data_IF_813674808426
#
_entry.id   IF_813674808426
#
_cell.length_a   1.000
_cell.length_b   1.000
_cell.length_c   1.000
_cell.angle_alpha   90.00
_cell.angle_beta   90.00
_cell.angle_gamma   90.00
#
_symmetry.space_group_name_H-M   'P 1'
#
loop_
_entity.id
_entity.type
_entity.pdbx_description
1 polymer ?
#
# COMPACT_ATOMS: atom_id res chain seq x y z
N UNK A 1 -24.59 -43.93 -41.49
CA UNK A 1 -26.17 -43.66 -40.98
C UNK A 1 -25.97 -42.56 -40.10
N UNK A 2 -26.36 -41.38 -40.86
CA UNK A 2 -25.96 -39.62 -40.25
C UNK A 2 -26.98 -39.75 -39.08
N UNK A 3 -26.68 -38.90 -38.22
CA UNK A 3 -27.55 -38.52 -36.97
C UNK A 3 -27.54 -36.74 -37.30
N UNK A 4 -28.68 -36.33 -37.50
CA UNK A 4 -28.99 -35.19 -37.03
C UNK A 4 -28.68 -34.67 -36.44
N UNK A 5 -28.22 -33.75 -36.66
CA UNK A 5 -28.17 -32.45 -35.13
C UNK A 5 -29.35 -31.80 -34.16
N UNK A 6 -30.33 -31.79 -35.35
CA UNK A 6 -31.37 -30.67 -35.03
C UNK A 6 -32.49 -31.96 -34.31
N UNK A 7 -32.31 -32.90 -33.47
CA UNK A 7 -33.04 -33.34 -32.75
C UNK A 7 -32.77 -33.28 -31.37
N UNK A 8 -31.59 -32.58 -30.83
CA UNK A 8 -31.35 -32.83 -29.37
C UNK A 8 -31.93 -31.43 -29.11
N UNK A 9 -32.30 -30.73 -29.84
CA UNK A 9 -32.78 -28.72 -28.86
C UNK A 9 -34.57 -29.13 -28.83
N UNK A 10 -35.33 -30.01 -29.11
CA UNK A 10 -36.89 -30.57 -28.69
C UNK A 10 -37.04 -30.47 -27.34
N UNK A 11 -36.05 -30.87 -25.90
CA UNK A 11 -36.31 -30.86 -24.64
C UNK A 11 -36.53 -29.58 -23.84
N UNK A 12 -36.56 -28.21 -24.54
CA UNK A 12 -36.54 -27.17 -23.24
C UNK A 12 -37.77 -25.98 -24.20
N UNK A 13 -38.92 -26.38 -24.13
CA UNK A 13 -39.82 -26.13 -24.33
C UNK A 13 -40.78 -25.33 -23.35
N UNK A 14 -40.13 -24.24 -22.81
CA UNK A 14 -40.84 -23.24 -21.62
C UNK A 14 -42.24 -22.92 -21.95
N UNK A 15 -43.72 -23.84 -21.27
CA UNK A 15 -44.96 -23.30 -21.27
C UNK A 15 -45.07 -22.00 -20.23
N UNK A 16 -45.82 -21.31 -21.49
CA UNK A 16 -45.92 -19.60 -20.93
C UNK A 16 -46.64 -19.79 -19.73
N UNK A 17 -47.21 -20.09 -19.02
CA UNK A 17 -47.95 -19.42 -17.72
C UNK A 17 -48.10 -18.23 -17.51
N UNK A 18 -48.48 -17.10 -17.81
CA UNK A 18 -48.60 -16.06 -17.18
C UNK A 18 -48.90 -15.78 -15.89
N UNK A 19 -48.13 -16.01 -14.87
CA UNK A 19 -48.58 -15.56 -13.09
C UNK A 19 -48.45 -13.95 -13.31
N UNK A 20 -49.97 -13.21 -12.93
CA UNK A 20 -49.79 -11.82 -12.63
C UNK A 20 -48.98 -11.78 -11.15
N UNK A 21 -47.27 -10.73 -11.42
CA UNK A 21 -47.21 -10.34 -10.60
C UNK A 21 -47.51 -9.43 -9.67
N UNK A 22 -47.70 -9.73 -8.59
CA UNK A 22 -47.67 -8.54 -7.21
C UNK A 22 -46.72 -7.58 -7.42
N UNK A 23 -47.43 -6.62 -7.10
CA UNK A 23 -46.28 -4.99 -7.01
C UNK A 23 -45.48 -5.45 -6.01
N UNK A 24 -43.54 -4.86 -6.70
CA UNK A 24 -42.96 -5.03 -5.51
C UNK A 24 -42.80 -3.81 -4.81
N UNK A 25 -42.43 -4.27 -3.38
CA UNK A 25 -42.97 -2.79 -2.68
C UNK A 25 -41.96 -2.00 -2.89
N UNK A 26 -41.82 -0.59 -3.19
CA UNK A 26 -41.21 0.63 -3.22
C UNK A 26 -39.96 0.35 -2.57
N UNK A 27 -38.67 0.21 -3.15
CA UNK A 27 -37.45 0.42 -2.23
C UNK A 27 -37.21 1.67 -1.38
N UNK A 28 -37.77 1.80 -0.40
CA UNK A 28 -37.24 3.53 0.32
C UNK A 28 -35.74 3.58 -0.09
N UNK A 29 -35.42 4.73 -1.09
CA UNK A 29 -33.90 5.27 -1.23
C UNK A 29 -33.53 5.62 0.26
N UNK A 30 -32.81 4.89 0.53
CA UNK A 30 -31.87 5.24 1.80
C UNK A 30 -31.09 6.61 1.25
N UNK A 31 -31.74 8.29 1.73
CA UNK A 31 -30.51 9.55 1.57
C UNK A 31 -29.11 8.72 2.07
N UNK A 32 -28.33 9.10 1.09
CA UNK A 32 -26.61 9.15 0.87
C UNK A 32 -26.52 9.97 2.24
N UNK A 33 -26.33 9.22 3.62
CA UNK A 33 -26.22 10.13 4.81
C UNK A 33 -24.43 10.52 3.92
N UNK A 34 -24.48 12.23 4.02
CA UNK A 34 -23.40 12.84 3.86
C UNK A 34 -22.40 12.33 5.03
N UNK A 35 -20.84 12.07 4.69
CA UNK A 35 -20.47 11.15 5.20
C UNK A 35 -19.70 12.74 6.15
N UNK A 36 -20.25 13.44 6.97
CA UNK A 36 -19.16 14.30 7.98
C UNK A 36 -17.83 13.83 8.03
N UNK A 37 -17.29 14.54 7.77
CA UNK A 37 -15.56 14.38 7.99
C UNK A 37 -15.08 14.33 9.43
N UNK A 38 -14.91 13.89 10.22
CA UNK A 38 -14.86 13.14 11.29
C UNK A 38 -14.07 14.41 11.95
N UNK A 39 -13.61 15.24 12.19
CA UNK A 39 -12.46 16.44 12.85
C UNK A 39 -12.19 15.55 13.64
N UNK A 40 -10.42 15.20 13.90
CA UNK A 40 -9.82 14.54 14.92
C UNK A 40 -9.07 15.92 15.50
N UNK A 41 -9.98 16.56 16.39
CA UNK A 41 -9.27 17.44 17.17
C UNK A 41 -7.73 17.24 17.92
N UNK A 42 -7.08 17.88 17.58
CA UNK A 42 -5.71 17.82 18.19
C UNK A 42 -4.57 16.35 17.48
N UNK A 43 -5.20 16.27 16.73
CA UNK A 43 -4.38 15.16 15.73
C UNK A 43 -3.81 15.52 14.30
N UNK A 44 -2.39 15.45 14.22
CA UNK A 44 -1.96 16.62 13.28
C UNK A 44 -1.57 15.56 11.63
N UNK A 45 -1.33 15.97 10.43
CA UNK A 45 -1.10 15.44 9.48
C UNK A 45 0.61 14.65 9.70
N UNK A 46 0.56 13.75 9.35
CA UNK A 46 2.13 12.83 9.20
C UNK A 46 3.04 13.80 8.51
N UNK A 47 4.12 13.93 8.86
CA UNK A 47 4.98 14.58 7.57
C UNK A 47 5.79 13.66 6.99
N UNK A 48 6.13 13.66 5.76
CA UNK A 48 6.98 12.66 4.85
C UNK A 48 8.62 12.52 5.30
N UNK A 49 9.20 11.23 5.12
CA UNK A 49 10.52 11.36 5.88
C UNK A 49 11.09 11.17 4.44
N UNK A 50 11.82 11.70 3.30
CA UNK A 50 12.39 12.20 1.79
C UNK A 50 13.51 12.70 1.86
N UNK A 51 14.43 12.17 1.49
CA UNK A 51 15.33 13.13 0.68
C UNK A 51 16.29 12.58 -0.65
N UNK A 52 16.87 12.86 -1.00
CA UNK A 52 17.01 12.51 -2.79
C UNK A 52 17.99 11.05 -2.44
N UNK A 53 17.89 10.20 -3.53
CA UNK A 53 18.83 8.79 -3.53
C UNK A 53 18.83 8.34 -2.68
N UNK A 54 17.31 7.77 -2.17
CA UNK A 54 17.00 6.27 -1.32
C UNK A 54 17.50 4.90 -1.90
N UNK A 55 17.78 4.52 -1.14
CA UNK A 55 17.59 3.09 -1.40
C UNK A 55 16.15 2.42 -1.35
N UNK A 56 15.37 2.73 -0.53
CA UNK A 56 13.84 2.03 0.09
C UNK A 56 13.19 3.70 0.46
N UNK A 57 11.85 3.70 -0.55
CA UNK A 57 10.75 4.71 0.03
C UNK A 57 9.98 3.89 0.43
N UNK A 58 9.12 3.80 1.34
CA UNK A 58 7.84 3.02 2.05
C UNK A 58 6.42 3.98 1.71
N UNK A 59 5.83 3.50 1.34
CA UNK A 59 4.50 4.33 0.94
C UNK A 59 3.17 3.73 1.42
N UNK A 60 2.76 4.51 2.48
CA UNK A 60 1.51 3.92 3.39
C UNK A 60 0.21 4.57 2.81
N UNK A 61 -0.32 4.06 3.65
CA UNK A 61 -2.03 4.75 2.84
C UNK A 61 -2.32 5.94 3.28
N UNK A 62 -2.17 6.06 4.64
CA UNK A 62 -2.53 7.42 5.43
C UNK A 62 -2.09 6.56 7.08
N UNK A 63 -2.10 8.07 7.66
CA UNK A 63 -1.52 7.54 9.12
C UNK A 63 -3.17 7.52 9.70
N UNK A 64 -2.68 6.10 11.09
CA UNK A 64 -3.67 6.01 12.17
C UNK A 64 -3.76 6.66 12.78
N UNK A 65 -4.65 7.02 13.83
CA UNK A 65 -4.64 7.98 15.14
C UNK A 65 -3.63 7.70 15.92
N UNK A 66 -2.40 6.21 16.36
CA UNK A 66 -1.36 5.88 17.08
C UNK A 66 -0.42 6.82 16.19
N UNK A 67 -0.13 6.75 14.71
CA UNK A 67 0.84 7.16 13.72
C UNK A 67 0.40 8.49 13.89
N UNK A 68 -0.39 9.18 14.38
CA UNK A 68 -0.75 11.21 14.22
C UNK A 68 -0.43 11.21 15.45
N UNK A 69 -1.07 10.77 16.51
CA UNK A 69 -0.48 10.95 18.12
C UNK A 69 0.88 10.88 18.41
N UNK A 70 1.64 9.88 17.88
CA UNK A 70 3.28 9.96 17.66
C UNK A 70 3.93 10.26 17.53
N UNK A 71 3.34 10.69 15.87
CA UNK A 71 3.78 11.74 14.87
C UNK A 71 4.93 10.21 14.16
N UNK A 72 4.87 8.88 13.94
CA UNK A 72 5.69 7.92 13.68
C UNK A 72 4.96 6.99 12.80
N UNK A 73 5.35 6.49 11.69
CA UNK A 73 4.58 5.83 10.72
C UNK A 73 4.38 4.28 10.82
N UNK A 74 3.71 3.55 11.49
CA UNK A 74 3.08 2.27 11.26
C UNK A 74 3.28 2.43 13.16
N UNK A 75 2.75 2.79 14.05
CA UNK A 75 3.36 3.05 15.06
C UNK A 75 2.19 2.75 15.74
N UNK A 76 0.99 2.11 15.15
CA UNK A 76 -0.12 0.80 16.01
C UNK A 76 0.74 -0.04 16.52
N UNK A 77 0.93 -0.70 17.98
CA UNK A 77 1.25 -1.86 18.16
C UNK A 77 0.96 -3.24 17.46
N UNK A 78 -0.22 -3.33 17.26
CA UNK A 78 -0.77 -4.72 16.18
C UNK A 78 -0.19 -4.41 14.79
N UNK A 79 0.06 -3.20 14.10
CA UNK A 79 1.28 -3.16 13.03
C UNK A 79 2.30 -4.04 12.46
N UNK A 80 1.92 -4.66 11.75
CA UNK A 80 3.31 -5.88 11.64
C UNK A 80 4.13 -5.43 10.50
N UNK A 81 4.31 -3.93 10.31
CA UNK A 81 5.48 -3.12 9.31
C UNK A 81 7.02 -3.38 9.78
N UNK A 82 6.88 -3.11 11.75
CA UNK A 82 8.34 -3.09 12.18
C UNK A 82 9.08 -4.41 12.41
N UNK A 83 7.83 -5.77 12.96
CA UNK A 83 8.39 -6.54 12.75
C UNK A 83 8.76 -7.44 11.35
N UNK A 84 8.10 -7.12 10.38
CA UNK A 84 8.11 -7.89 8.99
C UNK A 84 9.64 -7.28 8.42
N UNK A 85 10.24 -5.72 9.02
CA UNK A 85 10.86 -4.87 8.56
C UNK A 85 12.44 -5.54 8.72
N UNK A 86 12.41 -5.85 10.44
CA UNK A 86 12.83 -6.31 10.95
C UNK A 86 13.39 -7.72 10.75
N UNK A 87 12.79 -8.74 10.43
CA UNK A 87 12.97 -10.37 10.34
C UNK A 87 13.36 -10.42 8.98
N UNK A 88 12.63 -9.38 7.52
CA UNK A 88 12.94 -9.67 6.33
C UNK A 88 14.69 -8.91 6.11
N UNK A 89 15.28 -8.59 7.36
CA UNK A 89 16.66 -7.84 7.47
C UNK A 89 17.28 -6.99 6.55
N UNK A 90 15.50 -6.20 5.91
CA UNK A 90 16.10 -5.34 5.04
C UNK A 90 16.64 -4.22 5.41
N UNK A 91 17.10 -3.69 6.65
CA UNK A 91 17.95 -2.61 7.00
C UNK A 91 19.68 -3.13 6.59
N UNK A 92 19.75 -4.49 7.22
CA UNK A 92 21.26 -5.01 6.78
C UNK A 92 21.77 -4.74 5.22
N UNK A 93 20.63 -5.13 4.38
CA UNK A 93 20.88 -5.10 2.91
C UNK A 93 20.74 -3.58 2.64
N UNK A 94 20.20 -2.99 2.73
CA UNK A 94 20.50 -1.58 2.44
C UNK A 94 21.97 -1.01 3.09
N UNK A 95 22.22 -1.28 4.59
CA UNK A 95 23.26 -0.83 4.74
C UNK A 95 24.32 -1.22 3.81
N UNK A 96 25.03 -2.72 3.44
CA UNK A 96 25.87 -3.11 2.73
C UNK A 96 25.91 -2.54 1.48
N UNK A 97 24.37 -2.31 0.91
CA UNK A 97 24.89 -1.31 -0.44
C UNK A 97 24.75 0.20 0.09
N UNK A 98 25.01 0.55 0.73
CA UNK A 98 25.45 1.98 1.08
C UNK A 98 27.02 1.88 1.77
N UNK A 99 27.69 1.00 1.73
CA UNK A 99 28.92 0.89 2.15
C UNK A 99 28.88 1.01 3.91
N UNK A 100 27.91 1.43 4.42
CA UNK A 100 27.53 1.60 6.29
C UNK A 100 27.37 0.01 6.86
N UNK A 101 28.47 -0.89 6.48
CA UNK A 101 27.99 -2.49 7.68
C UNK A 101 28.80 -2.41 8.99
N UNK A 102 30.06 -1.24 8.49
CA UNK A 102 31.54 -1.09 9.41
C UNK A 102 31.30 0.19 10.38
N UNK A 103 30.60 0.61 10.51
CA UNK A 103 30.54 2.25 11.48
C UNK A 103 30.40 1.95 12.74
N UNK A 104 31.27 1.67 13.58
CA UNK A 104 31.54 1.22 14.98
C UNK A 104 31.07 2.40 15.70
N UNK A 105 31.30 3.62 15.30
CA UNK A 105 31.05 5.24 15.71
C UNK A 105 29.54 5.17 15.36
N UNK A 106 28.68 4.53 15.09
CA UNK A 106 27.29 5.07 14.68
C UNK A 106 26.55 4.78 15.62
N UNK A 107 26.40 5.29 16.84
CA UNK A 107 25.68 5.11 17.96
C UNK A 107 24.16 4.69 17.91
N UNK A 108 23.19 5.16 16.65
CA UNK A 108 22.39 4.48 15.76
C UNK A 108 21.98 3.24 15.41
N UNK A 109 23.09 3.40 14.58
CA UNK A 109 23.63 1.66 13.91
C UNK A 109 23.51 0.76 15.33
N UNK A 110 24.02 1.11 16.13
CA UNK A 110 24.65 -0.17 17.35
C UNK A 110 23.16 -0.34 18.09
N UNK A 111 22.54 0.82 17.84
CA UNK A 111 20.87 0.71 18.85
C UNK A 111 20.35 -0.12 17.72
N UNK A 112 20.47 -0.18 16.84
CA UNK A 112 19.38 -0.65 15.58
C UNK A 112 19.64 -2.06 15.46
N UNK A 113 21.11 -2.78 15.35
CA UNK A 113 21.71 -3.68 15.14
C UNK A 113 22.43 -4.65 16.45
N UNK A 114 21.77 -5.07 17.20
CA UNK A 114 21.94 -5.90 18.54
C UNK A 114 22.30 -7.62 18.17
N UNK A 115 22.91 -8.16 18.37
CA UNK A 115 23.38 -9.62 17.94
C UNK A 115 23.35 -10.09 16.85
N UNK A 116 23.56 -9.27 15.22
CA UNK A 116 23.27 -9.24 14.11
C UNK A 116 21.84 -9.13 13.61
N UNK A 117 20.68 -8.80 14.40
CA UNK A 117 19.41 -8.83 14.46
C UNK A 117 19.04 -7.22 14.32
N UNK A 118 18.19 -6.77 13.48
CA UNK A 118 17.14 -5.13 13.31
C UNK A 118 16.30 -5.60 14.62
N UNK A 119 16.59 -4.01 14.67
CA UNK A 119 15.26 -3.73 16.38
C UNK A 119 14.68 -2.86 15.91
N UNK A 120 15.25 -1.73 14.78
CA UNK A 120 14.15 -0.98 14.27
C UNK A 120 12.65 -0.90 15.28
N UNK A 121 12.14 0.26 15.30
CA UNK A 121 10.87 0.62 15.73
C UNK A 121 10.31 2.00 15.18
N UNK A 122 8.80 2.19 15.47
CA UNK A 122 8.08 3.46 15.09
C UNK A 122 9.42 4.71 14.67
N UNK A 123 9.47 4.79 16.33
CA UNK A 123 10.59 5.69 16.69
C UNK A 123 11.62 5.98 15.98
N UNK A 124 12.08 5.25 15.22
CA UNK A 124 13.58 5.36 14.22
C UNK A 124 13.30 5.69 12.93
N UNK A 125 11.60 5.77 12.69
CA UNK A 125 11.53 5.99 11.26
C UNK A 125 12.02 7.32 10.45
N UNK A 126 12.48 8.05 11.28
CA UNK A 126 13.03 9.61 10.10
C UNK A 126 14.37 9.54 10.82
N UNK A 127 14.99 8.90 11.69
CA UNK A 127 16.34 8.48 11.94
C UNK A 127 16.94 7.77 10.71
N UNK A 128 16.23 6.59 10.46
CA UNK A 128 16.29 5.98 9.25
C UNK A 128 16.62 6.54 7.84
N UNK A 129 16.36 7.68 7.26
CA UNK A 129 16.96 8.60 6.76
C UNK A 129 18.22 8.93 6.38
N UNK A 130 19.05 8.56 7.35
CA UNK A 130 20.37 8.77 7.70
C UNK A 130 21.13 6.98 6.60
N UNK A 131 20.01 6.02 6.64
CA UNK A 131 20.43 5.09 5.81
C UNK A 131 19.51 5.01 4.70
N UNK A 132 19.42 6.25 4.24
CA UNK A 132 18.75 6.17 2.86
C UNK A 132 17.59 5.12 2.86
N UNK A 133 16.48 5.34 3.71
CA UNK A 133 15.11 4.45 3.84
C UNK A 133 14.68 5.42 4.02
N UNK A 134 13.52 6.14 3.58
CA UNK A 134 12.19 6.99 3.61
C UNK A 134 10.94 6.36 3.98
N UNK A 135 10.43 7.50 4.16
CA UNK A 135 8.58 7.05 4.65
C UNK A 135 7.59 7.82 3.74
N UNK A 136 6.80 7.85 2.92
CA UNK A 136 5.16 8.53 2.76
C UNK A 136 4.01 7.89 3.12
N UNK A 137 3.31 8.88 2.81
CA UNK A 137 1.68 8.37 2.74
C UNK A 137 1.04 8.39 1.47
N UNK A 138 0.04 7.70 0.93
CA UNK A 138 -0.80 8.49 -0.38
C UNK A 138 -1.44 9.41 0.16
N UNK A 139 -1.96 9.75 1.86
CA UNK A 139 -2.37 10.63 2.13
C UNK A 139 -2.28 11.24 3.76
N UNK A 140 -1.19 12.51 3.80
CA UNK A 140 -1.30 12.85 5.54
C UNK A 140 -1.68 12.91 6.01
N UNK A 141 -2.79 13.45 5.91
CA UNK A 141 -4.36 13.22 6.49
C UNK A 141 -4.43 11.96 7.67
N UNK A 142 -4.43 12.03 8.90
CA UNK A 142 -4.58 11.20 9.71
C UNK A 142 -6.34 10.74 9.95
N UNK A 143 -6.65 9.81 9.62
CA UNK A 143 -8.46 8.85 10.30
C UNK A 143 -8.04 7.37 10.92
N UNK A 144 -8.95 7.03 11.62
CA UNK A 144 -9.48 6.12 12.22
C UNK A 144 -9.03 4.82 11.05
N UNK A 145 -9.99 4.97 10.10
CA UNK A 145 -9.58 3.98 9.04
C UNK A 145 -9.57 4.96 7.09
N UNK A 146 -9.31 3.84 6.80
CA UNK A 146 -8.78 4.92 5.58
C UNK A 146 -9.91 5.10 4.17
N UNK A 147 -11.19 4.37 5.01
CA UNK A 147 -12.49 4.39 4.42
C UNK A 147 -13.17 5.60 4.78
N UNK A 148 -12.63 6.52 5.60
CA UNK A 148 -12.83 8.03 5.86
C UNK A 148 -12.62 8.53 4.92
N UNK A 149 -11.38 8.62 4.20
CA UNK A 149 -11.03 9.28 3.07
C UNK A 149 -11.74 8.71 1.74
N UNK A 150 -12.44 10.69 1.25
CA UNK A 150 -13.02 10.08 -0.14
C UNK A 150 -12.05 9.66 -1.68
N UNK A 151 -12.67 9.40 -2.48
CA UNK A 151 -11.99 8.53 -4.21
C UNK A 151 -11.38 9.90 -4.34
N UNK A 152 -11.76 11.37 -3.95
CA UNK A 152 -11.59 12.39 -4.47
C UNK A 152 -10.11 13.00 -3.88
N UNK A 153 -10.30 12.98 -2.46
CA UNK A 153 -9.41 13.00 -1.94
C UNK A 153 -7.90 12.26 -2.06
N UNK A 154 -8.04 11.01 -2.21
CA UNK A 154 -7.43 10.27 -2.20
C UNK A 154 -6.71 10.54 -3.64
N UNK A 155 -7.46 10.69 -4.79
CA UNK A 155 -7.05 11.00 -6.46
C UNK A 155 -6.46 12.09 -6.48
N UNK A 156 -6.61 13.42 -5.62
CA UNK A 156 -5.67 14.84 -5.19
C UNK A 156 -4.59 14.72 -4.84
N UNK A 157 -4.13 13.49 -3.84
CA UNK A 157 -3.13 13.76 -3.32
C UNK A 157 -2.07 12.95 -4.44
N UNK A 158 -2.20 12.14 -5.17
CA UNK A 158 -2.07 11.41 -6.19
C UNK A 158 -0.36 12.52 -6.67
N UNK A 159 -0.68 13.38 -7.07
CA UNK A 159 0.26 13.88 -7.75
C UNK A 159 1.42 14.87 -6.81
N UNK A 160 0.89 15.05 -5.19
CA UNK A 160 2.16 15.14 -4.15
C UNK A 160 2.83 14.31 -4.19
N UNK A 161 2.25 12.71 -3.99
CA UNK A 161 3.12 11.40 -3.82
C UNK A 161 3.95 11.31 -4.94
N UNK A 162 3.94 11.49 -6.57
CA UNK A 162 4.59 11.27 -7.30
C UNK A 162 5.98 12.65 -7.21
N UNK A 163 5.33 13.51 -7.17
CA UNK A 163 6.41 14.54 -6.66
C UNK A 163 7.48 14.06 -5.45
N UNK A 164 7.10 13.49 -4.81
CA UNK A 164 7.87 13.11 -3.77
C UNK A 164 8.80 12.01 -4.04
N UNK A 165 8.54 11.17 -4.94
CA UNK A 165 8.74 9.81 -5.50
C UNK A 165 10.39 10.55 -6.51
N UNK A 166 9.55 11.75 -7.33
CA UNK A 166 10.79 12.19 -8.30
C UNK A 166 11.69 12.85 -7.50
N UNK A 167 11.41 13.71 -5.81
CA UNK A 167 12.73 13.80 -5.12
C UNK A 167 13.54 12.72 -4.23
N UNK A 168 12.60 11.99 -4.21
CA UNK A 168 13.36 10.70 -3.71
C UNK A 168 14.45 9.73 -4.43
N UNK A 169 14.32 9.53 -5.61
CA UNK A 169 14.81 8.85 -7.00
C UNK A 169 15.16 7.69 -5.95
N UNK A 170 14.05 6.68 -5.30
CA UNK A 170 14.48 5.72 -4.28
C UNK A 170 14.87 4.75 -5.48
N UNK A 171 15.52 3.77 -4.87
CA UNK A 171 15.90 2.17 -6.08
C UNK A 171 14.92 1.48 -6.22
N UNK A 172 14.13 1.64 -4.92
CA UNK A 172 12.92 0.69 -4.95
C UNK A 172 11.86 1.59 -3.95
N UNK A 173 10.95 1.72 -4.55
CA UNK A 173 9.24 2.00 -3.97
C UNK A 173 8.77 0.85 -3.52
N UNK A 174 8.14 0.64 -2.33
CA UNK A 174 7.41 -0.45 -1.62
C UNK A 174 6.04 0.39 -1.44
N UNK A 175 5.25 -0.11 -1.62
CA UNK A 175 3.90 0.26 -1.47
C UNK A 175 3.02 -0.60 -0.33
N UNK A 176 2.63 -0.47 0.55
CA UNK A 176 2.10 -1.11 1.67
C UNK A 176 0.81 -1.22 1.19
N UNK A 177 0.46 -1.77 0.53
CA UNK A 177 -1.63 -1.97 0.31
C UNK A 177 -1.43 -1.78 -1.02
N UNK A 178 -2.16 -2.60 -1.61
CA UNK A 178 -3.18 -2.88 -3.08
C UNK A 178 -3.40 -1.73 -3.18
N UNK A 179 -4.60 -1.17 -2.52
CA UNK A 179 -5.32 -0.42 -2.87
C UNK A 179 -4.71 1.03 -2.83
N UNK A 180 -3.34 1.83 -2.75
CA UNK A 180 -2.60 2.93 -3.06
C UNK A 180 -2.67 2.39 -4.55
N UNK A 181 -1.80 1.08 -5.07
CA UNK A 181 -1.70 0.75 -6.43
C UNK A 181 -2.67 1.28 -7.12
N UNK A 182 -3.70 0.75 -6.95
CA UNK A 182 -4.97 1.07 -7.74
C UNK A 182 -5.34 2.45 -7.70
N UNK A 183 -5.00 3.14 -6.96
CA UNK A 183 -5.64 4.82 -7.11
C UNK A 183 -4.67 5.27 -7.82
N UNK A 184 -3.15 5.12 -7.56
CA UNK A 184 -2.75 5.83 -8.41
C UNK A 184 -2.43 5.19 -10.10
N UNK A 185 -2.95 4.33 -10.18
CA UNK A 185 -3.42 3.78 -12.20
C UNK A 185 -4.72 4.42 -11.96
N UNK A 186 -5.40 4.80 -11.31
CA UNK A 186 -7.23 5.29 -11.40
C UNK A 186 -6.81 6.45 -11.38
N UNK A 187 -6.04 7.34 -11.09
CA UNK A 187 -5.69 8.52 -11.79
C UNK A 187 -5.59 8.75 -12.56
N UNK A 188 -4.88 7.81 -13.89
CA UNK A 188 -4.14 7.95 -15.12
C UNK A 188 -5.58 7.46 -16.04
N UNK A 189 -6.94 7.06 -15.71
CA UNK A 189 -8.19 6.52 -16.33
C UNK A 189 -7.46 5.43 -16.06
N UNK A 190 -6.60 4.48 -15.91
CA UNK A 190 -6.77 3.13 -16.45
C UNK A 190 -7.24 1.86 -15.49
N UNK A 191 -7.56 0.63 -15.78
CA UNK A 191 -8.18 0.00 -14.84
C UNK A 191 -7.08 -1.55 -14.85
N UNK A 192 -6.78 -1.79 -13.52
CA UNK A 192 -6.02 -2.92 -13.49
C UNK A 192 -6.61 -3.91 -13.67
N UNK A 193 -6.08 -4.65 -14.89
CA UNK A 193 -6.82 -5.94 -15.32
C UNK A 193 -6.88 -7.35 -14.74
N UNK A 194 -5.08 -7.21 -14.15
CA UNK A 194 -4.63 -7.99 -13.10
C UNK A 194 -3.67 -7.79 -12.33
N UNK A 195 -3.25 -8.73 -11.23
CA UNK A 195 -2.86 -7.85 -10.26
C UNK A 195 -1.94 -9.07 -9.31
N UNK A 196 -0.64 -8.89 -9.32
CA UNK A 196 0.04 -9.84 -8.54
C UNK A 196 1.20 -9.10 -7.69
N UNK A 197 1.05 -9.74 -6.64
CA UNK A 197 1.82 -9.36 -5.37
C UNK A 197 3.31 -9.43 -5.69
N UNK A 198 4.47 -7.94 -5.02
CA UNK A 198 5.09 -8.23 -4.96
C UNK A 198 5.76 -7.04 -6.58
N UNK A 199 6.95 -7.50 -6.70
CA UNK A 199 7.59 -6.33 -8.02
C UNK A 199 6.49 -6.13 -9.40
N UNK A 200 6.07 -5.14 -9.53
CA UNK A 200 5.48 -4.90 -10.29
C UNK A 200 6.36 -4.72 -12.09
N UNK A 201 5.86 -5.62 -12.51
CA UNK A 201 6.82 -5.41 -14.00
C UNK A 201 5.46 -5.27 -15.40
N UNK A 202 4.95 -4.16 -15.27
CA UNK A 202 3.99 -4.06 -16.30
C UNK A 202 4.02 -2.48 -17.10
N UNK A 203 2.97 -2.72 -18.56
CA UNK A 203 3.02 -1.54 -18.75
C UNK A 203 2.71 -0.16 -17.65
N UNK A 204 1.77 -0.42 -16.67
CA UNK A 204 1.13 0.85 -15.54
C UNK A 204 2.11 1.17 -15.03
N UNK A 205 3.46 -0.27 -14.65
CA UNK A 205 4.35 0.42 -14.19
C UNK A 205 5.46 1.50 -15.11
N UNK A 206 5.87 0.99 -15.95
CA UNK A 206 6.74 2.01 -17.15
C UNK A 206 5.89 3.36 -16.65
N UNK A 207 4.67 3.57 -16.95
CA UNK A 207 3.89 4.57 -17.29
C UNK A 207 3.93 5.52 -15.87
N UNK A 208 4.22 4.73 -14.85
CA UNK A 208 4.16 6.01 -13.49
C UNK A 208 5.29 6.46 -13.33
N UNK A 209 6.11 5.30 -13.45
CA UNK A 209 7.83 5.52 -13.58
C UNK A 209 7.98 7.18 -14.29
N UNK A 210 7.35 6.92 -15.61
CA UNK A 210 7.74 8.34 -16.51
C UNK A 210 6.89 9.12 -16.35
N UNK A 211 5.88 8.95 -15.52
CA UNK A 211 5.11 10.36 -14.92
C UNK A 211 5.95 10.77 -13.58
N UNK A 212 6.13 10.25 -13.09
CA UNK A 212 6.84 10.42 -11.73
C UNK A 212 8.69 10.78 -12.01
N UNK A 213 8.90 10.74 -13.26
CA UNK A 213 10.31 11.02 -13.59
C UNK A 213 11.51 10.21 -13.09
N UNK A 214 11.34 8.81 -12.65
CA UNK A 214 11.99 7.68 -12.20
C UNK A 214 12.28 6.62 -12.35
N UNK A 215 13.77 6.25 -12.16
CA UNK A 215 13.85 4.29 -12.74
C UNK A 215 13.79 4.08 -11.38
N UNK A 216 12.78 3.24 -10.86
CA UNK A 216 12.61 2.88 -9.64
C UNK A 216 11.61 1.31 -9.96
N UNK A 217 12.40 0.32 -9.35
CA UNK A 217 11.67 -0.90 -8.91
C UNK A 217 10.46 -0.83 -8.16
N UNK A 218 9.40 -0.88 -8.43
CA UNK A 218 8.00 -0.64 -7.72
C UNK A 218 7.31 -2.23 -7.18
N UNK A 219 7.66 -2.42 -5.75
CA UNK A 219 6.78 -3.61 -5.06
C UNK A 219 5.48 -2.92 -4.48
N UNK A 220 4.39 -4.01 -4.81
CA UNK A 220 3.39 -3.86 -3.99
C UNK A 220 2.97 -4.86 -3.04
N UNK A 221 2.76 -4.83 -2.07
CA UNK A 221 3.30 -5.50 -0.84
C UNK A 221 1.94 -5.70 -0.15
N UNK A 222 1.46 -6.72 0.79
CA UNK A 222 0.02 -7.04 1.36
C UNK A 222 -0.21 -5.78 2.56
N UNK A 223 -1.10 -5.17 2.74
CA UNK A 223 -1.03 -4.41 3.88
C UNK A 223 -0.75 -4.91 5.32
N UNK A 224 -0.17 -4.29 5.86
CA UNK A 224 0.95 -4.87 7.42
C UNK A 224 -0.05 -4.32 9.11
N UNK A 225 -1.79 -3.83 8.73
CA UNK A 225 -2.52 -3.17 9.82
C UNK A 225 -2.65 -4.57 10.11
N UNK A 226 -2.75 -4.71 11.88
CA UNK A 226 -3.63 -5.86 12.13
C UNK A 226 -4.75 -6.47 11.97
N UNK A 227 -5.36 -5.15 10.99
CA UNK A 227 -7.22 -5.61 11.25
C UNK A 227 -7.02 -6.31 9.62
N UNK A 228 -6.13 -6.45 8.65
CA UNK A 228 -6.24 -7.07 7.39
C UNK A 228 -5.37 -8.94 7.53
N UNK A 229 -5.91 -9.54 7.47
CA UNK A 229 -6.04 -11.26 7.76
C UNK A 229 -5.86 -11.90 6.59
N UNK A 230 -5.54 -11.28 5.39
CA UNK A 230 -6.16 -11.76 4.06
C UNK A 230 -4.52 -12.70 4.00
N UNK A 231 -3.59 -12.62 4.60
CA UNK A 231 -2.26 -13.23 4.31
C UNK A 231 -1.38 -13.62 6.06
N UNK A 232 -0.81 -14.66 5.97
CA UNK A 232 -0.25 -14.75 7.52
C UNK A 232 1.33 -14.44 7.33
N UNK A 233 1.49 -14.18 8.54
CA UNK A 233 2.72 -13.47 8.53
C UNK A 233 3.86 -13.90 7.94
N UNK A 234 4.04 -15.29 7.68
CA UNK A 234 4.94 -15.83 7.14
C UNK A 234 5.16 -15.61 5.20
N UNK A 235 3.84 -15.83 4.88
CA UNK A 235 3.91 -15.46 3.27
C UNK A 235 4.11 -13.66 2.93
N UNK A 236 3.23 -12.76 3.92
CA UNK A 236 3.91 -11.37 4.23
C UNK A 236 5.35 -11.19 4.03
N UNK A 237 6.06 -11.97 5.17
CA UNK A 237 7.55 -11.79 4.76
C UNK A 237 8.23 -12.80 3.58
N UNK A 238 7.80 -13.40 3.15
CA UNK A 238 8.28 -13.93 2.09
C UNK A 238 8.62 -13.08 0.77
N UNK A 239 7.10 -12.22 0.33
CA UNK A 239 7.10 -11.39 -0.28
C UNK A 239 8.11 -9.58 -0.06
N UNK A 240 8.53 -9.94 1.58
CA UNK A 240 9.45 -8.64 2.00
C UNK A 240 10.96 -9.22 1.26
N UNK A 241 10.74 -10.37 1.74
CA UNK A 241 12.54 -11.11 1.25
C UNK A 241 12.62 -10.67 -0.18
N UNK A 242 11.19 -10.35 -0.95
CA UNK A 242 12.10 -10.51 -2.23
C UNK A 242 12.06 -8.77 -3.12
N UNK A 243 11.83 -7.89 -2.07
CA UNK A 243 12.45 -6.32 -2.22
C UNK A 243 13.73 -6.21 -2.44
N UNK A 244 14.78 -7.32 -2.25
CA UNK A 244 15.89 -7.41 -1.82
C UNK A 244 16.44 -7.92 -2.89
N UNK A 245 16.08 -8.51 -4.30
CA UNK A 245 16.24 -9.08 -5.34
C UNK A 245 16.75 -8.06 -6.25
#
# INVERSE_FOLDING_TARGET
MSIDPASRLRKFRYSDTKKVSKPKPVKHIKSKKTRTVANYEGLNDLNPSVQPDLQVLFVGFNPGVESSRTQHHYAHHTNLFWKLFNQSRLLFWVLERNGKTNNKDDLLLNQLTINGESHATAVNDFELIKYNIGFTDLVLRCTKSAQELTMQEKLDNVPRLLREWNLAQAKKIVIIGKGIWEIIIKKQGIKVQRFDWGVQNNAYTQWVCSEAGIESDIHVLPNTSGLVTSMNFAQKLALWNEIKN
#
